data_IF_098495689346
#
_entry.id   IF_098495689346
#
_cell.length_a   1.000
_cell.length_b   1.000
_cell.length_c   1.000
_cell.angle_alpha   90.00
_cell.angle_beta   90.00
_cell.angle_gamma   90.00
#
_symmetry.space_group_name_H-M   'P 1'
#
loop_
_entity.id
_entity.type
_entity.pdbx_description
1 polymer ?
#
# COMPACT_ATOMS: atom_id res chain seq x y z
N UNK A 1 8.37 -13.24 16.76
CA UNK A 1 9.78 -14.39 16.74
C UNK A 1 10.16 -14.66 14.98
N UNK A 2 9.37 -15.65 14.77
CA UNK A 2 9.54 -15.93 13.39
C UNK A 2 9.43 -15.05 12.23
N UNK A 3 9.06 -13.91 12.55
CA UNK A 3 9.15 -12.95 11.59
C UNK A 3 10.45 -12.04 11.15
N UNK A 4 11.14 -11.72 12.61
CA UNK A 4 12.55 -11.26 12.94
C UNK A 4 13.40 -12.14 12.28
N UNK A 5 13.38 -13.64 12.22
CA UNK A 5 14.23 -14.38 12.27
C UNK A 5 14.37 -15.00 10.14
N UNK A 6 12.92 -14.80 9.66
CA UNK A 6 13.07 -14.64 8.20
C UNK A 6 13.55 -13.47 7.65
N UNK A 7 13.47 -12.43 8.49
CA UNK A 7 13.76 -11.63 8.24
C UNK A 7 15.36 -11.23 7.92
N UNK A 8 16.23 -12.21 8.02
CA UNK A 8 17.71 -12.12 8.98
C UNK A 8 17.93 -12.50 7.52
N UNK A 9 17.55 -13.56 6.99
CA UNK A 9 17.90 -14.66 5.74
C UNK A 9 17.89 -13.69 4.64
N UNK A 10 17.61 -12.47 4.37
CA UNK A 10 17.60 -12.29 3.06
C UNK A 10 18.27 -11.01 2.84
N UNK A 11 19.87 -11.02 2.12
CA UNK A 11 20.63 -9.97 1.83
C UNK A 11 19.28 -8.30 1.68
N UNK A 12 20.09 -7.36 1.61
CA UNK A 12 19.46 -6.31 1.44
C UNK A 12 17.87 -5.59 1.87
N UNK A 13 17.41 -6.69 2.37
CA UNK A 13 15.67 -6.50 3.44
C UNK A 13 16.19 -6.25 4.73
N UNK A 14 15.61 -4.70 4.77
CA UNK A 14 15.46 -3.60 6.36
C UNK A 14 14.41 -4.23 7.31
N UNK A 15 14.07 -5.03 8.36
CA UNK A 15 13.07 -5.58 8.49
C UNK A 15 12.64 -4.25 9.52
N UNK A 16 11.54 -3.88 9.49
CA UNK A 16 10.91 -2.34 10.26
C UNK A 16 9.71 -3.15 11.30
N UNK A 17 9.83 -3.21 12.46
CA UNK A 17 8.86 -3.32 13.39
C UNK A 17 8.00 -2.03 13.64
N UNK A 18 6.82 -1.90 13.09
CA UNK A 18 6.27 -0.59 13.29
C UNK A 18 4.85 -1.08 13.57
N UNK A 19 4.00 -0.61 14.52
CA UNK A 19 2.33 -0.82 14.54
C UNK A 19 1.64 0.69 14.01
N UNK A 20 1.50 0.56 13.20
CA UNK A 20 0.33 1.30 12.38
C UNK A 20 -0.81 1.16 13.04
N UNK A 21 -1.00 2.53 13.85
CA UNK A 21 -2.10 3.33 14.23
C UNK A 21 -2.82 4.34 14.05
N UNK A 22 -2.17 5.36 13.10
CA UNK A 22 -2.45 6.80 12.46
C UNK A 22 -1.84 7.02 11.74
N UNK A 23 -2.61 7.62 10.15
CA UNK A 23 -2.26 7.93 9.24
C UNK A 23 -0.98 8.54 8.55
N UNK A 24 -0.35 8.96 10.08
CA UNK A 24 0.74 9.78 10.06
C UNK A 24 2.45 8.58 10.53
N UNK A 25 1.97 7.51 10.69
CA UNK A 25 2.61 6.36 10.79
C UNK A 25 3.00 5.58 9.08
N UNK A 26 2.33 6.07 8.34
CA UNK A 26 2.13 6.19 6.88
C UNK A 26 2.87 7.11 6.43
N UNK A 27 2.69 7.97 6.55
CA UNK A 27 3.20 9.34 5.96
C UNK A 27 4.60 9.10 6.42
N UNK A 28 5.31 9.01 7.52
CA UNK A 28 6.73 8.44 8.03
C UNK A 28 7.51 7.97 7.49
N UNK A 29 6.74 6.25 6.96
CA UNK A 29 7.55 5.27 5.89
C UNK A 29 7.69 5.76 5.35
N UNK A 30 6.73 6.53 4.54
CA UNK A 30 7.03 7.08 3.16
C UNK A 30 7.82 7.90 2.59
N UNK A 31 7.84 8.85 3.47
CA UNK A 31 9.33 10.00 3.58
C UNK A 31 10.37 9.24 3.98
N UNK A 32 10.99 8.64 4.81
CA UNK A 32 11.74 8.17 4.98
C UNK A 32 12.34 6.93 4.44
N UNK A 33 11.44 5.97 3.71
CA UNK A 33 12.02 5.46 2.92
C UNK A 33 11.86 5.52 0.94
N UNK A 34 11.29 6.52 1.11
CA UNK A 34 10.98 6.76 -0.73
C UNK A 34 10.70 5.46 -1.47
N UNK A 35 9.71 5.11 -1.35
CA UNK A 35 9.87 3.13 -1.64
C UNK A 35 9.51 3.59 -3.83
N UNK A 36 10.07 2.94 -4.07
CA UNK A 36 9.41 3.06 -5.47
C UNK A 36 8.27 2.42 -5.29
N UNK A 37 8.19 1.33 -4.70
CA UNK A 37 6.71 0.57 -4.48
C UNK A 37 6.35 0.16 -3.51
N UNK A 38 5.05 0.48 -3.09
CA UNK A 38 4.52 -0.18 -1.88
C UNK A 38 3.33 -1.08 -1.90
N UNK A 39 3.60 -2.19 -1.49
CA UNK A 39 2.62 -3.40 -0.88
C UNK A 39 2.66 -3.75 0.45
N UNK A 40 0.84 -3.26 0.25
CA UNK A 40 0.03 -3.81 1.62
C UNK A 40 -0.92 -4.32 1.81
N UNK A 41 -0.32 -5.18 3.02
CA UNK A 41 -1.32 -6.33 3.73
C UNK A 41 -1.52 -6.41 5.15
N UNK A 42 -2.76 -5.53 5.43
CA UNK A 42 -2.50 -5.41 6.93
C UNK A 42 -4.01 -5.73 7.53
N UNK A 43 -5.09 -6.63 6.56
CA UNK A 43 -6.37 -6.65 7.63
C UNK A 43 -6.96 -5.94 8.17
N UNK A 44 -7.10 -4.34 7.29
CA UNK A 44 -7.83 -3.47 7.56
C UNK A 44 -7.48 -1.85 8.09
N UNK A 45 -5.79 -2.43 8.44
CA UNK A 45 -5.40 -1.32 8.85
C UNK A 45 -4.78 -0.08 7.36
N UNK A 46 -5.74 -0.52 6.03
CA UNK A 46 -4.97 -0.04 4.33
C UNK A 46 -5.87 1.14 4.31
N UNK A 47 -7.15 1.16 5.71
CA UNK A 47 -7.87 2.41 5.61
C UNK A 47 -7.09 3.50 6.30
N UNK A 48 -6.38 3.44 7.18
CA UNK A 48 -5.10 4.65 7.37
C UNK A 48 -3.94 5.24 6.46
N UNK A 49 -4.03 4.41 5.45
CA UNK A 49 -2.76 4.86 4.27
C UNK A 49 -3.66 5.94 3.39
N UNK A 50 -5.24 5.03 2.98
CA UNK A 50 -6.25 5.98 2.60
C UNK A 50 -6.21 7.16 2.91
N UNK A 51 -5.77 7.71 4.24
CA UNK A 51 -6.17 8.71 5.13
C UNK A 51 -4.70 9.76 4.85
N UNK A 52 -3.84 9.11 4.32
CA UNK A 52 -2.56 9.76 4.30
C UNK A 52 -2.86 10.90 3.04
N UNK A 53 -2.29 12.41 3.09
CA UNK A 53 -2.52 13.67 2.34
C UNK A 53 -2.08 13.10 1.03
N UNK A 54 -2.85 13.48 -0.10
CA UNK A 54 -2.50 12.92 -1.54
C UNK A 54 -1.38 13.46 -2.24
N UNK A 55 -0.66 14.28 -1.47
CA UNK A 55 0.32 14.89 -1.80
C UNK A 55 1.99 13.78 -1.66
N UNK A 56 1.24 13.33 -0.30
CA UNK A 56 2.36 12.26 0.30
C UNK A 56 2.80 10.95 -0.23
N UNK A 57 0.84 10.07 -0.36
CA UNK A 57 0.18 9.26 -1.04
C UNK A 57 1.25 9.45 -2.50
N UNK A 58 0.98 10.45 -3.22
CA UNK A 58 1.34 10.68 -4.59
C UNK A 58 2.69 9.89 -4.97
N UNK A 59 3.86 10.58 -3.66
CA UNK A 59 5.32 10.20 -4.01
C UNK A 59 5.79 8.84 -4.11
N UNK A 60 4.61 8.13 -4.10
CA UNK A 60 5.15 6.04 -4.29
C UNK A 60 4.67 6.41 -5.73
N UNK A 61 5.77 5.54 -6.58
CA UNK A 61 5.37 5.44 -7.75
C UNK A 61 4.35 4.00 -8.34
N UNK A 62 4.24 3.82 -7.60
CA UNK A 62 4.01 2.40 -7.91
C UNK A 62 2.62 1.48 -6.16
N UNK A 63 2.16 0.60 -6.48
CA UNK A 63 1.10 0.32 -5.31
C UNK A 63 0.89 -0.99 -5.43
N UNK A 64 0.92 -2.04 -4.90
CA UNK A 64 0.35 -3.47 -4.44
C UNK A 64 -0.62 -3.22 -3.20
N UNK A 65 -2.38 -3.83 -3.59
CA UNK A 65 -2.19 -3.14 -2.54
C UNK A 65 -3.77 -4.05 -2.28
N UNK A 66 -3.92 -5.03 -1.08
CA UNK A 66 -4.75 -5.65 -0.83
C UNK A 66 -5.87 -5.27 0.39
N UNK A 67 -7.06 -5.27 -0.22
CA UNK A 67 -8.49 -4.64 0.64
C UNK A 67 -8.86 -5.53 1.09
N UNK A 68 -9.41 -5.54 2.67
CA UNK A 68 -10.14 -6.63 3.00
C UNK A 68 -11.37 -6.62 3.24
N UNK A 69 -12.29 -5.53 2.83
CA UNK A 69 -13.54 -5.57 2.35
C UNK A 69 -13.68 -5.20 1.19
N UNK A 70 -15.14 -4.89 0.49
CA UNK A 70 -15.44 -3.82 -0.82
C UNK A 70 -15.61 -2.94 -0.43
N UNK A 71 -15.96 -2.01 1.08
CA UNK A 71 -15.65 -0.88 1.30
C UNK A 71 -14.58 -0.03 0.61
N UNK A 72 -13.24 -0.73 1.80
CA UNK A 72 -11.92 -0.67 1.73
C UNK A 72 -11.29 -0.40 0.17
N UNK A 73 -12.00 -1.38 -0.55
CA UNK A 73 -11.65 -1.89 -1.94
C UNK A 73 -12.27 -0.55 -3.15
N UNK A 74 -13.30 0.31 -2.09
CA UNK A 74 -14.51 1.44 -3.21
C UNK A 74 -13.55 2.55 -2.86
N UNK A 75 -12.74 2.99 -1.67
CA UNK A 75 -12.37 3.77 -0.85
C UNK A 75 -11.03 3.66 -1.98
N UNK A 76 -10.45 3.09 -1.72
CA UNK A 76 -8.66 2.69 -2.51
C UNK A 76 -8.85 2.85 -3.51
N UNK A 77 -9.58 2.59 -4.58
CA UNK A 77 -10.29 3.20 -5.87
C UNK A 77 -10.44 4.43 -6.44
N UNK A 78 -11.06 5.15 -5.25
CA UNK A 78 -11.12 6.83 -5.29
C UNK A 78 -9.74 7.22 -5.02
N UNK A 79 -9.29 6.95 -3.77
CA UNK A 79 -7.79 7.55 -3.31
C UNK A 79 -7.06 8.02 -4.94
N UNK A 80 -6.91 5.77 -5.70
CA UNK A 80 -6.18 6.28 -6.97
C UNK A 80 -6.53 7.26 -7.99
N UNK A 81 -7.56 7.10 -8.29
CA UNK A 81 -8.23 8.21 -9.11
C UNK A 81 -8.20 9.24 -9.38
N UNK A 82 -8.54 9.78 -7.62
CA UNK A 82 -8.07 11.50 -7.57
C UNK A 82 -6.53 11.67 -7.50
N UNK A 83 -5.73 10.50 -7.33
CA UNK A 83 -4.05 10.91 -7.56
C UNK A 83 -3.80 10.72 -8.70
N UNK A 84 -4.53 10.29 -9.86
CA UNK A 84 -4.20 10.64 -10.88
C UNK A 84 -3.94 8.75 -11.46
N UNK A 85 -3.34 7.67 -10.60
CA UNK A 85 -3.56 6.55 -10.63
C UNK A 85 -4.05 5.71 -11.67
N UNK A 86 -3.12 5.02 -13.05
CA UNK A 86 -3.81 4.18 -13.90
C UNK A 86 -4.09 2.92 -12.88
N UNK A 87 -4.78 2.54 -12.87
CA UNK A 87 -4.93 0.89 -12.15
C UNK A 87 -4.95 -0.54 -13.51
N UNK A 88 -4.18 -1.02 -13.47
CA UNK A 88 -3.61 -2.03 -14.07
C UNK A 88 -4.02 -3.05 -13.95
N UNK A 89 -4.13 -3.43 -12.58
CA UNK A 89 -4.91 -5.22 -12.01
C UNK A 89 -5.77 -5.06 -11.14
N UNK A 90 -6.70 -5.53 -11.40
CA UNK A 90 -8.59 -5.51 -10.20
C UNK A 90 -8.68 -6.76 -9.95
N UNK A 91 -8.17 -7.78 -9.16
CA UNK A 91 -8.36 -9.18 -9.19
C UNK A 91 -9.25 -9.45 -7.91
N UNK A 92 -10.52 -10.23 -8.26
CA UNK A 92 -10.88 -11.09 -7.31
C UNK A 92 -10.29 -11.89 -6.38
N UNK A 93 -9.92 -12.03 -5.35
CA UNK A 93 -9.37 -13.40 -4.24
C UNK A 93 -10.24 -14.49 -4.53
N UNK A 94 -9.84 -15.75 -4.06
CA UNK A 94 -10.73 -16.50 -3.33
C UNK A 94 -12.34 -16.45 -2.28
N UNK A 95 -11.51 -15.63 -1.83
CA UNK A 95 -12.15 -15.18 -0.63
C UNK A 95 -13.00 -13.52 -1.09
N UNK A 96 -14.16 -14.13 -0.87
CA UNK A 96 -15.00 -13.27 -2.01
C UNK A 96 -15.12 -11.47 -1.13
N UNK A 97 -15.06 -11.47 -0.18
CA UNK A 97 -14.78 -9.76 0.41
C UNK A 97 -13.16 -9.29 0.46
N UNK A 98 -12.10 -10.04 -0.11
CA UNK A 98 -10.75 -9.56 -0.53
C UNK A 98 -10.61 -9.19 -2.23
N UNK A 99 -9.96 -8.33 -1.99
CA UNK A 99 -9.44 -7.72 -3.80
C UNK A 99 -8.08 -7.29 -3.71
N UNK A 100 -7.41 -7.49 -4.54
CA UNK A 100 -5.98 -7.22 -4.89
C UNK A 100 -6.35 -6.60 -5.82
N UNK A 101 -5.19 -5.30 -5.83
CA UNK A 101 -5.11 -3.64 -7.08
C UNK A 101 -3.64 -3.80 -7.19
N UNK A 102 -3.32 -3.59 -8.54
CA UNK A 102 -2.10 -2.87 -8.79
C UNK A 102 -2.52 -1.47 -9.47
N UNK A 103 -1.65 -0.38 -8.60
CA UNK A 103 -1.96 1.01 -9.34
C UNK A 103 -0.70 1.58 -10.06
N UNK A 104 -0.29 2.31 -11.00
CA UNK A 104 1.43 2.78 -11.44
C UNK A 104 0.45 4.36 -11.68
N UNK A 105 1.46 5.50 -11.24
CA UNK A 105 1.60 6.52 -11.08
C UNK A 105 1.47 7.06 -12.63
N UNK A 106 1.06 8.18 -13.21
CA UNK A 106 1.43 8.61 -14.59
C UNK A 106 2.31 9.10 -14.53
N UNK A 107 3.23 9.32 -13.97
CA UNK A 107 4.56 9.91 -14.06
C UNK A 107 5.67 9.34 -14.15
N UNK A 108 5.23 7.81 -14.41
CA UNK A 108 5.73 6.44 -14.16
C UNK A 108 5.81 5.09 -15.47
N UNK A 109 4.76 5.74 -16.97
CA UNK A 109 4.16 5.08 -17.30
C UNK A 109 5.65 5.56 -18.54
N UNK A 110 6.25 4.42 -18.76
CA UNK A 110 7.01 4.59 -19.95
C UNK A 110 6.97 4.49 -21.22
#
# INVERSE_FOLDING_TARGET
EKLKENAEFLPGMIPVFLKIRHPDDFVDLIKRWSPDLMQVDCEGCEALLFQVPDEIFSLIPEYLLETHSFELYRIMKRKCRANKYTIIEDRPTPKPWRRVLYAISPQYIY
#
